data_IF_157026672039
#
_entry.id   IF_157026672039
#
_cell.length_a   1.000
_cell.length_b   1.000
_cell.length_c   1.000
_cell.angle_alpha   90.00
_cell.angle_beta   90.00
_cell.angle_gamma   90.00
#
_symmetry.space_group_name_H-M   'P 1'
#
loop_
_entity.id
_entity.type
_entity.pdbx_description
1 polymer ?
#
# COMPACT_ATOMS: atom_id res chain seq x y z
N UNK A 1 32.98 -7.31 -25.52
CA UNK A 1 32.63 -7.42 -26.80
C UNK A 1 31.21 -8.56 -26.84
N UNK A 2 29.97 -7.45 -27.11
CA UNK A 2 28.87 -8.78 -27.24
C UNK A 2 28.76 -9.49 -28.29
N UNK A 3 28.79 -10.96 -27.87
CA UNK A 3 28.44 -11.65 -29.27
C UNK A 3 27.80 -12.83 -29.32
N UNK A 4 26.97 -13.08 -28.51
CA UNK A 4 25.61 -13.62 -27.94
C UNK A 4 24.27 -13.09 -27.47
N UNK A 5 23.32 -13.68 -28.24
CA UNK A 5 22.07 -13.43 -27.43
C UNK A 5 21.41 -14.12 -26.65
N UNK A 6 20.78 -14.18 -25.64
CA UNK A 6 20.53 -14.67 -24.63
C UNK A 6 19.02 -15.41 -25.58
N UNK A 7 18.56 -16.42 -25.66
CA UNK A 7 17.18 -17.31 -26.17
C UNK A 7 16.97 -18.24 -25.35
N UNK A 8 15.46 -18.46 -25.88
CA UNK A 8 14.69 -19.33 -24.33
C UNK A 8 15.37 -20.70 -24.68
N UNK A 9 16.23 -21.62 -25.62
CA UNK A 9 16.89 -22.81 -25.83
C UNK A 9 18.40 -22.30 -25.42
N UNK A 10 18.83 -21.42 -24.94
CA UNK A 10 20.23 -21.07 -24.50
C UNK A 10 20.92 -19.64 -24.90
N UNK A 11 22.06 -20.06 -25.63
CA UNK A 11 22.85 -18.32 -26.23
C UNK A 11 23.07 -19.14 -27.42
N UNK A 12 22.78 -17.87 -28.10
CA UNK A 12 22.98 -17.76 -30.13
C UNK A 12 23.88 -16.84 -30.22
N UNK A 13 24.66 -17.07 -31.29
CA UNK A 13 25.56 -16.12 -31.70
C UNK A 13 24.57 -14.85 -32.30
N UNK A 14 25.40 -13.42 -32.00
CA UNK A 14 24.76 -12.16 -32.66
C UNK A 14 24.95 -12.31 -34.22
N UNK A 15 24.43 -11.69 -34.94
CA UNK A 15 24.65 -11.83 -36.47
C UNK A 15 25.53 -10.72 -36.67
N UNK A 16 25.53 -9.44 -35.50
CA UNK A 16 26.32 -8.59 -35.96
C UNK A 16 26.93 -8.29 -34.08
N UNK A 17 28.14 -8.88 -33.90
CA UNK A 17 29.08 -8.56 -32.91
C UNK A 17 29.22 -7.07 -32.37
N UNK A 18 29.01 -6.78 -31.31
CA UNK A 18 29.30 -5.12 -30.93
C UNK A 18 30.53 -4.94 -29.85
N UNK A 19 31.03 -3.80 -29.21
CA UNK A 19 32.06 -3.07 -28.92
C UNK A 19 31.07 -2.61 -27.66
N UNK A 20 30.68 -2.76 -26.22
CA UNK A 20 30.11 -2.00 -25.24
C UNK A 20 31.00 -1.74 -24.41
N UNK A 21 31.47 -0.50 -24.45
CA UNK A 21 32.23 0.05 -23.79
C UNK A 21 31.92 1.24 -22.56
N UNK A 22 31.92 1.15 -21.15
CA UNK A 22 31.39 1.78 -19.86
C UNK A 22 32.87 2.34 -19.16
N UNK A 23 32.96 3.48 -19.32
CA UNK A 23 34.31 4.00 -18.52
C UNK A 23 34.08 4.87 -17.21
N UNK A 24 33.31 4.51 -16.22
CA UNK A 24 32.71 5.09 -15.07
C UNK A 24 32.91 6.60 -14.87
N UNK A 25 32.69 7.74 -15.30
CA UNK A 25 33.09 8.97 -15.33
C UNK A 25 33.09 9.42 -13.80
N UNK A 26 32.33 8.85 -13.02
CA UNK A 26 33.14 9.18 -11.34
C UNK A 26 34.24 8.95 -10.94
N UNK A 27 34.57 7.31 -11.63
CA UNK A 27 35.92 6.57 -11.32
C UNK A 27 37.03 7.35 -11.79
N UNK A 28 36.85 7.74 -12.77
CA UNK A 28 37.68 8.55 -13.81
C UNK A 28 37.81 9.67 -13.12
N UNK A 29 36.82 10.58 -12.32
CA UNK A 29 37.15 12.00 -12.18
C UNK A 29 37.59 11.88 -10.53
N UNK A 30 37.70 10.79 -10.09
CA UNK A 30 38.59 10.37 -8.51
C UNK A 30 40.01 10.29 -8.58
N UNK A 31 40.02 9.44 -9.79
CA UNK A 31 41.46 9.13 -10.10
C UNK A 31 41.93 10.83 -10.43
N UNK A 32 41.70 11.23 -11.31
CA UNK A 32 41.98 12.72 -11.99
C UNK A 32 42.38 13.92 -11.19
N UNK A 33 41.48 13.99 -9.92
CA UNK A 33 41.40 14.28 -8.64
C UNK A 33 42.13 14.36 -7.60
N UNK A 34 42.62 13.19 -7.74
CA UNK A 34 43.70 12.36 -6.80
C UNK A 34 42.91 12.41 -5.75
N UNK A 35 41.42 12.26 -5.39
CA UNK A 35 40.63 11.49 -4.11
C UNK A 35 40.62 9.78 -4.05
N UNK A 36 40.29 9.42 -2.99
CA UNK A 36 40.02 8.08 -2.99
C UNK A 36 39.15 7.59 -2.75
N UNK A 37 38.33 8.42 -2.51
CA UNK A 37 36.53 8.59 -2.97
C UNK A 37 35.75 9.14 -3.90
N UNK A 38 34.79 8.46 -4.48
CA UNK A 38 33.74 9.36 -5.29
C UNK A 38 33.35 10.28 -5.17
N UNK A 39 32.90 10.16 -3.62
CA UNK A 39 32.08 11.68 -3.03
C UNK A 39 32.75 12.42 -2.85
N UNK A 40 34.01 12.28 -2.72
CA UNK A 40 34.94 13.57 -2.31
C UNK A 40 35.42 14.49 -3.83
N UNK A 41 34.71 14.00 -4.62
CA UNK A 41 35.02 14.59 -6.18
C UNK A 41 33.47 15.73 -5.72
N UNK A 42 34.06 16.58 -6.96
CA UNK A 42 33.19 17.97 -7.26
C UNK A 42 31.55 17.52 -7.62
N UNK A 43 31.88 16.38 -8.21
CA UNK A 43 30.35 15.38 -8.47
C UNK A 43 29.56 14.94 -7.45
N UNK A 44 30.27 15.27 -6.23
CA UNK A 44 29.26 14.66 -4.60
C UNK A 44 29.37 15.53 -4.11
N UNK A 45 30.84 16.06 -3.41
CA UNK A 45 30.93 17.03 -2.59
C UNK A 45 30.10 18.22 -2.47
N UNK A 46 29.52 19.15 -2.95
CA UNK A 46 28.54 19.83 -2.83
C UNK A 46 27.48 19.26 -1.77
N UNK A 47 27.65 18.40 -2.01
CA UNK A 47 26.24 17.05 -1.14
C UNK A 47 26.74 17.11 0.02
N UNK A 48 27.67 16.20 0.45
CA UNK A 48 27.97 16.31 1.36
C UNK A 48 28.63 17.30 2.26
N UNK A 49 29.41 18.37 1.89
CA UNK A 49 29.46 19.78 2.56
C UNK A 49 28.04 20.23 2.76
N UNK A 50 26.53 20.40 2.30
CA UNK A 50 25.92 20.17 2.58
C UNK A 50 25.31 19.97 4.35
N UNK A 51 25.33 18.72 3.47
CA UNK A 51 24.73 17.48 4.80
C UNK A 51 25.78 17.74 6.12
N UNK A 52 27.25 17.55 6.06
CA UNK A 52 27.96 17.58 7.24
C UNK A 52 27.08 19.00 8.06
N UNK A 53 26.61 20.43 7.31
CA UNK A 53 26.59 21.46 7.79
C UNK A 53 25.44 21.17 8.35
N UNK A 54 24.27 20.80 7.93
CA UNK A 54 23.14 20.49 8.26
C UNK A 54 22.89 19.83 9.50
N UNK A 55 24.11 18.34 9.31
CA UNK A 55 23.58 17.63 10.42
C UNK A 55 25.06 17.94 11.77
N UNK A 56 25.80 19.23 11.63
CA UNK A 56 27.07 19.09 12.34
C UNK A 56 27.85 18.20 12.40
N UNK A 57 28.25 17.08 11.77
CA UNK A 57 28.77 16.00 11.61
C UNK A 57 29.98 16.16 10.51
N UNK A 58 31.31 15.92 10.82
CA UNK A 58 32.20 15.60 9.52
C UNK A 58 32.23 13.93 9.03
N UNK A 59 32.13 14.38 7.48
CA UNK A 59 32.20 13.36 6.91
C UNK A 59 33.14 11.80 7.12
N UNK A 60 34.14 11.95 7.82
CA UNK A 60 34.93 11.07 7.89
C UNK A 60 34.59 10.63 9.44
N UNK A 61 33.87 11.34 10.25
CA UNK A 61 33.50 11.43 11.94
C UNK A 61 33.45 9.88 12.20
N UNK A 62 32.76 8.96 11.88
CA UNK A 62 32.81 7.68 11.72
C UNK A 62 32.38 6.73 10.20
N UNK A 63 32.52 5.39 10.45
CA UNK A 63 32.44 4.51 9.52
C UNK A 63 30.33 4.92 9.59
N UNK A 64 29.84 4.88 9.97
CA UNK A 64 27.82 5.08 10.24
C UNK A 64 27.65 6.35 9.58
N UNK A 65 28.33 7.54 9.95
CA UNK A 65 28.25 9.03 9.36
C UNK A 65 28.70 9.14 7.94
N UNK A 66 30.24 8.98 7.51
CA UNK A 66 30.56 8.45 6.01
C UNK A 66 29.91 7.60 5.57
N UNK A 67 29.16 6.25 5.71
CA UNK A 67 27.83 5.67 4.91
C UNK A 67 26.67 6.26 5.01
N UNK A 68 25.67 7.49 5.89
CA UNK A 68 25.00 7.56 6.12
C UNK A 68 25.27 8.59 5.21
N UNK A 69 26.33 9.56 4.85
CA UNK A 69 26.33 10.77 3.75
C UNK A 69 26.57 10.05 2.62
N UNK A 70 27.41 9.02 2.20
CA UNK A 70 27.31 8.40 0.85
C UNK A 70 26.14 8.17 0.80
N UNK A 71 24.96 7.56 1.39
CA UNK A 71 23.81 6.99 0.78
C UNK A 71 23.17 8.24 0.26
N UNK A 72 23.10 9.37 1.27
CA UNK A 72 22.23 10.50 0.85
C UNK A 72 22.84 11.39 -0.09
N UNK A 73 23.78 11.36 -0.52
CA UNK A 73 24.51 12.11 -1.80
C UNK A 73 23.97 11.28 -2.91
N UNK A 74 23.98 9.63 -3.00
CA UNK A 74 23.58 9.35 -4.31
C UNK A 74 22.43 9.15 -4.33
N UNK A 75 21.08 9.17 -3.69
CA UNK A 75 20.21 8.78 -3.52
C UNK A 75 19.55 10.52 -4.17
N UNK A 76 20.25 11.33 -3.44
CA UNK A 76 19.73 12.79 -3.63
C UNK A 76 19.73 12.95 -5.30
N UNK A 77 20.87 12.44 -6.30
CA UNK A 77 21.47 12.80 -7.19
C UNK A 77 20.42 11.99 -8.48
N UNK A 78 20.29 10.55 -8.04
CA UNK A 78 19.69 9.84 -8.67
C UNK A 78 18.13 10.17 -8.31
N UNK A 79 17.49 10.52 -7.04
CA UNK A 79 16.09 10.74 -7.02
C UNK A 79 15.56 12.06 -8.28
N UNK A 80 16.49 13.46 -7.79
CA UNK A 80 16.50 14.34 -8.43
C UNK A 80 16.11 14.40 -9.97
N UNK A 81 16.98 13.57 -10.33
CA UNK A 81 16.85 13.17 -11.91
C UNK A 81 15.71 12.57 -12.10
N UNK A 82 15.07 11.29 -11.24
CA UNK A 82 14.10 10.73 -11.47
C UNK A 82 12.58 11.19 -11.54
N UNK A 83 12.90 12.40 -10.55
CA UNK A 83 11.93 13.63 -10.36
C UNK A 83 11.75 14.43 -11.09
N UNK A 84 12.81 14.70 -11.51
CA UNK A 84 12.54 15.35 -13.09
C UNK A 84 12.21 15.18 -14.63
N UNK A 85 12.40 13.51 -14.71
CA UNK A 85 11.62 13.29 -15.73
C UNK A 85 9.96 12.65 -15.45
N UNK A 86 9.56 13.48 -14.43
CA UNK A 86 7.80 13.81 -14.08
C UNK A 86 8.05 12.13 -13.20
N UNK A 87 8.79 11.87 -12.54
CA UNK A 87 8.42 10.58 -12.29
C UNK A 87 7.60 10.82 -10.54
N UNK A 88 6.75 10.90 -10.11
CA UNK A 88 6.14 10.57 -8.53
C UNK A 88 6.44 9.14 -8.23
N UNK A 89 6.42 9.57 -6.48
CA UNK A 89 6.49 7.83 -5.38
C UNK A 89 5.02 7.33 -5.82
N UNK A 90 5.13 6.41 -6.36
CA UNK A 90 4.70 5.31 -6.44
C UNK A 90 4.56 3.48 -5.67
N UNK A 91 3.52 2.96 -6.06
CA UNK A 91 3.77 1.63 -5.75
C UNK A 91 3.82 0.19 -6.87
N UNK A 92 4.88 1.06 -8.00
CA UNK A 92 5.29 0.45 -9.17
C UNK A 92 6.09 1.48 -9.96
N UNK A 93 6.73 -0.04 -10.76
CA UNK A 93 8.55 0.65 -11.95
C UNK A 93 9.57 1.93 -11.07
N UNK A 94 9.25 3.02 -11.59
CA UNK A 94 10.40 4.20 -11.43
C UNK A 94 9.50 4.84 -10.25
N UNK A 95 8.16 4.83 -10.35
CA UNK A 95 7.75 5.13 -8.83
C UNK A 95 8.05 4.71 -7.61
N UNK A 96 8.15 3.25 -7.85
CA UNK A 96 8.64 2.63 -6.39
C UNK A 96 9.69 3.22 -6.13
N UNK A 97 10.99 2.94 -7.33
CA UNK A 97 12.48 3.47 -7.18
C UNK A 97 12.59 4.56 -6.58
N UNK A 98 11.93 5.47 -6.50
CA UNK A 98 11.90 7.23 -6.71
C UNK A 98 11.10 7.09 -4.84
N UNK A 99 10.37 6.24 -4.43
CA UNK A 99 9.82 6.27 -3.18
C UNK A 99 10.57 5.61 -2.31
N UNK A 100 11.45 3.90 -2.82
CA UNK A 100 12.50 3.77 -1.91
C UNK A 100 13.40 4.81 -1.66
N UNK A 101 14.03 5.48 -2.95
CA UNK A 101 15.14 6.40 -2.03
C UNK A 101 15.12 7.40 -1.66
N UNK A 102 13.70 7.78 -1.57
CA UNK A 102 13.49 8.96 -0.59
C UNK A 102 13.49 8.58 0.64
N UNK A 103 12.48 7.42 1.01
CA UNK A 103 12.89 6.41 2.19
C UNK A 103 13.63 6.46 2.51
N UNK A 104 14.90 5.55 2.09
CA UNK A 104 16.14 5.65 2.56
C UNK A 104 16.90 6.90 3.00
N UNK A 105 16.80 8.11 2.29
CA UNK A 105 16.74 9.10 2.31
C UNK A 105 16.88 9.86 3.89
N UNK A 106 15.72 9.69 4.16
CA UNK A 106 15.03 10.11 5.56
C UNK A 106 15.37 9.27 6.73
N UNK A 107 15.57 8.01 6.48
CA UNK A 107 15.61 7.29 7.22
C UNK A 107 17.59 7.30 7.69
N UNK A 108 18.43 7.56 6.70
CA UNK A 108 19.80 7.90 7.01
C UNK A 108 20.02 9.54 7.46
N UNK A 109 19.27 10.53 7.12
CA UNK A 109 19.32 11.55 7.40
C UNK A 109 18.75 11.41 8.89
N UNK A 110 18.05 10.53 9.61
CA UNK A 110 17.34 10.48 11.34
C UNK A 110 19.00 10.03 11.82
N UNK A 111 19.79 9.22 10.98
CA UNK A 111 21.11 8.51 11.63
C UNK A 111 21.96 9.94 11.81
N UNK A 112 22.02 10.63 11.06
CA UNK A 112 22.83 11.74 10.97
C UNK A 112 22.16 12.94 12.05
N UNK A 113 21.00 12.77 12.89
CA UNK A 113 20.46 13.25 13.87
C UNK A 113 19.39 14.17 13.24
N UNK A 114 19.56 14.21 12.08
CA UNK A 114 18.31 15.37 11.26
C UNK A 114 17.06 14.74 11.09
N UNK A 115 16.35 15.51 11.63
CA UNK A 115 14.52 15.16 12.01
C UNK A 115 14.18 15.73 10.64
N UNK A 116 13.93 16.88 10.19
CA UNK A 116 13.39 17.08 8.60
C UNK A 116 14.11 18.24 7.62
N UNK A 117 13.79 17.80 6.88
CA UNK A 117 14.22 19.09 5.68
C UNK A 117 15.27 18.41 4.86
N UNK A 118 16.18 17.35 5.33
CA UNK A 118 17.12 17.35 5.05
C UNK A 118 17.57 16.64 3.42
N UNK A 119 16.21 16.04 2.97
CA UNK A 119 15.64 15.66 1.85
C UNK A 119 15.40 16.66 0.62
N UNK A 120 14.90 17.56 0.99
CA UNK A 120 14.63 19.16 0.20
C UNK A 120 15.82 19.66 0.11
N UNK A 121 16.43 19.79 1.32
CA UNK A 121 17.82 20.98 1.15
C UNK A 121 18.77 20.66 0.23
N UNK A 122 18.83 19.18 0.20
CA UNK A 122 19.88 18.78 -1.24
C UNK A 122 19.27 18.94 -1.77
N UNK A 123 18.28 18.63 -2.92
CA UNK A 123 17.97 19.56 -3.72
C UNK A 123 18.59 20.55 -4.85
N UNK A 124 18.25 21.71 -4.16
CA UNK A 124 18.80 23.08 -4.77
C UNK A 124 20.22 22.74 -4.78
N UNK A 125 21.04 22.51 -3.96
CA UNK A 125 22.58 21.84 -4.27
C UNK A 125 23.21 20.87 -5.49
N UNK A 126 22.19 20.00 -5.26
CA UNK A 126 22.30 18.72 -6.75
C UNK A 126 21.33 19.61 -8.06
N UNK A 127 20.74 20.40 -8.06
CA UNK A 127 20.76 20.78 -9.19
C UNK A 127 21.30 22.01 -9.84
N UNK A 128 21.79 22.71 -8.40
CA UNK A 128 22.99 23.76 -8.76
C UNK A 128 24.33 23.11 -9.76
N UNK A 129 24.28 21.99 -8.95
CA UNK A 129 26.07 21.51 -9.16
C UNK A 129 25.86 21.06 -10.72
N UNK A 130 24.60 20.59 -11.26
CA UNK A 130 23.90 19.67 -12.37
C UNK A 130 23.60 20.60 -13.46
N UNK A 131 23.29 21.90 -12.84
CA UNK A 131 22.61 22.91 -13.83
C UNK A 131 23.54 23.13 -15.14
N UNK A 132 24.86 23.26 -15.10
CA UNK A 132 25.37 23.44 -16.47
C UNK A 132 25.45 22.14 -17.58
N UNK A 133 24.71 21.57 -17.21
CA UNK A 133 24.88 19.85 -18.04
C UNK A 133 22.98 20.15 -18.31
N UNK A 134 22.38 20.36 -17.37
CA UNK A 134 21.35 19.87 -17.61
C UNK A 134 20.24 21.22 -16.86
N UNK A 135 20.25 22.34 -17.91
CA UNK A 135 19.38 23.80 -17.95
C UNK A 135 18.25 23.91 -17.37
N UNK A 136 17.53 22.73 -17.74
CA UNK A 136 15.92 22.23 -17.46
C UNK A 136 16.39 22.39 -15.71
N UNK A 137 17.03 21.93 -15.44
CA UNK A 137 17.14 21.08 -14.03
C UNK A 137 16.30 22.82 -13.43
N UNK A 138 17.15 23.91 -13.12
CA UNK A 138 16.41 24.82 -12.30
C UNK A 138 15.83 25.09 -12.81
N UNK A 139 14.28 25.27 -13.91
CA UNK A 139 12.78 25.26 -13.67
C UNK A 139 12.14 24.63 -12.72
N UNK A 140 12.72 23.11 -12.50
CA UNK A 140 11.96 22.07 -12.30
C UNK A 140 12.20 21.48 -10.62
N UNK A 141 13.09 23.02 -10.10
CA UNK A 141 13.18 22.90 -8.64
C UNK A 141 12.82 22.62 -7.55
N UNK A 142 11.34 24.07 -7.61
CA UNK A 142 9.99 24.12 -7.18
C UNK A 142 9.24 22.45 -6.88
N UNK A 143 9.18 21.62 -8.02
CA UNK A 143 8.36 20.41 -8.15
C UNK A 143 8.78 19.63 -8.03
N UNK A 144 10.73 19.24 -8.30
CA UNK A 144 11.29 18.21 -6.90
C UNK A 144 11.07 18.67 -5.61
N UNK A 145 11.44 19.76 -5.32
CA UNK A 145 11.41 19.96 -3.80
C UNK A 145 9.65 19.54 -3.08
N UNK A 146 8.86 19.55 -3.70
CA UNK A 146 7.71 19.35 -3.38
C UNK A 146 7.11 18.09 -3.32
N UNK A 147 7.91 17.31 -4.50
CA UNK A 147 7.59 15.79 -4.55
C UNK A 147 8.55 14.98 -3.44
N UNK A 148 9.88 15.50 -3.06
CA UNK A 148 10.83 15.11 -2.07
C UNK A 148 9.68 15.59 -0.57
N UNK A 149 9.77 16.66 -0.22
CA UNK A 149 8.66 17.21 1.03
C UNK A 149 7.55 16.47 1.16
N UNK A 150 6.83 16.15 -0.02
CA UNK A 150 5.65 15.26 0.34
C UNK A 150 5.91 14.05 0.61
N UNK A 151 6.40 13.03 -0.01
CA UNK A 151 7.07 11.75 0.33
C UNK A 151 7.95 12.16 2.14
N UNK A 152 9.23 12.81 2.05
CA UNK A 152 9.41 12.60 3.54
C UNK A 152 8.11 13.35 4.83
N UNK A 153 7.70 13.85 4.64
CA UNK A 153 6.21 14.39 5.59
C UNK A 153 5.75 12.95 5.49
N UNK A 154 5.02 12.45 4.48
CA UNK A 154 4.16 11.69 4.49
C UNK A 154 5.51 10.28 5.39
N UNK A 155 6.42 9.83 5.10
CA UNK A 155 7.06 8.57 5.90
C UNK A 155 7.85 9.00 7.10
N UNK A 156 7.78 9.92 7.48
CA UNK A 156 8.04 10.50 8.96
C UNK A 156 7.83 10.01 10.00
N UNK A 157 6.62 9.91 9.54
CA UNK A 157 5.50 9.00 11.28
C UNK A 157 5.49 7.80 10.90
N UNK A 158 5.80 7.16 9.96
CA UNK A 158 5.92 5.54 9.46
C UNK A 158 7.26 5.17 10.07
N UNK A 159 8.28 5.88 10.19
CA UNK A 159 9.34 5.77 10.19
C UNK A 159 9.72 5.43 11.74
N UNK A 160 9.57 6.68 12.30
CA UNK A 160 9.24 6.49 13.56
C UNK A 160 8.81 5.52 14.31
N UNK A 161 7.50 4.86 13.63
CA UNK A 161 6.25 4.20 14.46
C UNK A 161 7.54 2.57 14.40
N UNK A 162 7.83 2.65 13.06
CA UNK A 162 8.38 1.43 12.45
C UNK A 162 9.80 1.09 12.98
N UNK A 163 11.02 1.84 13.07
CA UNK A 163 11.60 1.60 13.71
C UNK A 163 11.42 1.21 15.09
N UNK A 164 10.95 1.81 15.74
CA UNK A 164 10.52 1.44 17.20
C UNK A 164 9.84 -0.19 17.15
N UNK A 165 9.26 -0.69 16.63
CA UNK A 165 8.29 -1.95 16.40
C UNK A 165 9.63 -2.59 15.71
N UNK A 166 10.44 -2.70 14.75
CA UNK A 166 11.47 -3.48 14.08
C UNK A 166 13.04 -3.54 14.99
N UNK A 167 13.20 -2.53 15.81
CA UNK A 167 14.10 -2.71 16.94
C UNK A 167 13.82 -3.80 18.26
N UNK A 168 12.72 -4.13 18.36
CA UNK A 168 11.85 -4.74 18.94
C UNK A 168 11.92 -6.54 18.69
N UNK A 169 11.57 -6.22 17.49
CA UNK A 169 11.38 -7.99 17.05
C UNK A 169 12.75 -8.52 16.16
N UNK A 170 13.89 -7.33 16.13
CA UNK A 170 15.28 -7.63 15.50
C UNK A 170 16.35 -7.55 16.51
N UNK A 171 15.90 -7.54 17.40
CA UNK A 171 16.82 -7.02 19.22
C UNK A 171 17.68 -8.82 19.05
N UNK A 172 18.65 -8.40 18.61
CA UNK A 172 19.45 -10.16 18.98
C UNK A 172 18.60 -11.36 17.96
N UNK A 173 17.90 -10.63 16.81
CA UNK A 173 17.78 -11.70 15.99
C UNK A 173 18.50 -12.41 14.93
N UNK A 174 18.69 -13.75 15.44
CA UNK A 174 19.93 -14.51 14.65
C UNK A 174 18.87 -15.59 13.85
N UNK A 175 17.57 -15.61 13.39
CA UNK A 175 16.95 -15.93 12.61
C UNK A 175 16.96 -15.86 10.88
N UNK A 176 16.36 -16.71 10.37
CA UNK A 176 16.78 -16.82 8.86
C UNK A 176 16.03 -15.98 7.91
N UNK A 177 16.15 -16.03 6.33
CA UNK A 177 15.61 -14.85 5.41
C UNK A 177 14.68 -15.06 5.41
N UNK A 178 13.78 -16.29 5.73
CA UNK A 178 12.32 -16.63 5.95
C UNK A 178 11.80 -15.77 6.97
N UNK A 179 12.32 -16.27 8.40
CA UNK A 179 11.87 -15.33 9.39
C UNK A 179 11.65 -14.06 9.16
N UNK A 180 13.27 -13.29 8.39
CA UNK A 180 13.34 -12.03 8.60
C UNK A 180 11.89 -11.12 7.68
N UNK A 181 11.57 -12.22 6.63
CA UNK A 181 10.64 -11.94 5.79
C UNK A 181 9.23 -11.92 6.11
N UNK A 182 9.24 -12.81 7.37
CA UNK A 182 7.74 -12.81 8.06
C UNK A 182 7.74 -11.42 8.87
N UNK A 183 8.64 -11.17 9.93
CA UNK A 183 8.97 -9.69 10.76
C UNK A 183 8.64 -8.81 9.72
N UNK A 184 8.67 -8.13 8.54
CA UNK A 184 8.96 -7.31 7.24
C UNK A 184 7.92 -7.64 6.68
N UNK A 185 7.01 -8.73 6.48
CA UNK A 185 5.62 -8.92 6.44
C UNK A 185 4.80 -7.95 7.51
N UNK A 186 4.99 -8.88 8.45
CA UNK A 186 3.94 -8.09 9.66
C UNK A 186 4.38 -6.95 10.10
N UNK A 187 5.49 -6.56 10.00
CA UNK A 187 5.19 -4.98 10.16
C UNK A 187 4.81 -3.83 8.87
N UNK A 188 4.94 -4.31 7.38
CA UNK A 188 4.17 -3.77 6.63
C UNK A 188 2.85 -3.18 6.85
N UNK A 189 1.79 -4.75 7.53
CA UNK A 189 0.89 -4.79 7.39
C UNK A 189 0.04 -3.72 8.56
N UNK A 190 1.11 -3.91 9.51
CA UNK A 190 0.73 -3.41 10.87
C UNK A 190 1.09 -1.56 11.40
N UNK A 191 1.88 -1.57 10.46
CA UNK A 191 2.35 -0.29 10.70
C UNK A 191 3.01 0.24 9.26
N UNK A 192 2.54 -0.06 8.06
CA UNK A 192 2.70 0.13 7.12
C UNK A 192 4.47 0.62 6.72
N UNK A 193 5.73 0.10 7.38
CA UNK A 193 7.02 -0.30 7.35
C UNK A 193 7.54 -0.96 6.79
N UNK A 194 8.06 -0.31 5.46
CA UNK A 194 8.67 -0.95 4.08
C UNK A 194 9.76 -1.93 4.56
N UNK A 195 9.39 -2.98 3.50
CA UNK A 195 10.06 -4.09 3.53
C UNK A 195 11.59 -4.25 3.75
N UNK A 196 12.17 -3.28 2.63
CA UNK A 196 13.49 -2.63 2.88
C UNK A 196 14.42 -2.11 3.92
N UNK A 197 13.18 -1.30 4.63
CA UNK A 197 13.59 -0.63 5.89
C UNK A 197 13.83 -1.74 6.76
N UNK A 198 12.90 -3.36 7.10
CA UNK A 198 13.37 -3.98 7.68
C UNK A 198 14.78 -4.67 7.56
N UNK A 199 15.09 -5.00 6.42
CA UNK A 199 16.00 -5.07 5.68
C UNK A 199 17.53 -4.63 5.87
N UNK A 200 17.24 -3.23 6.11
CA UNK A 200 18.77 -2.73 6.74
C UNK A 200 18.80 -2.32 8.09
N UNK A 201 17.43 -2.08 8.89
CA UNK A 201 17.78 -2.87 10.12
C UNK A 201 18.51 -4.00 10.90
N UNK A 202 17.73 -5.59 9.91
CA UNK A 202 18.85 -6.32 10.33
C UNK A 202 20.28 -6.24 9.76
N UNK A 203 20.82 -5.40 8.57
CA UNK A 203 21.88 -5.57 8.32
C UNK A 203 22.70 -4.49 9.20
N UNK A 204 22.02 -3.61 9.99
CA UNK A 204 22.64 -2.60 11.25
C UNK A 204 22.52 -3.71 12.05
N UNK A 205 21.78 -4.82 12.63
CA UNK A 205 22.20 -5.90 13.47
C UNK A 205 23.16 -6.85 13.46
N UNK A 206 23.46 -6.92 12.07
CA UNK A 206 24.82 -7.85 11.37
C UNK A 206 24.42 -8.83 10.27
N UNK A 207 23.34 -8.87 10.44
CA UNK A 207 22.87 -10.08 9.47
C UNK A 207 23.58 -9.58 8.37
N UNK A 208 24.40 -10.56 7.55
CA UNK A 208 24.80 -10.27 6.19
C UNK A 208 24.17 -11.14 5.16
N UNK A 209 22.95 -9.89 4.61
CA UNK A 209 21.69 -10.46 3.78
C UNK A 209 22.11 -9.35 2.66
N UNK A 210 21.48 -9.54 1.16
CA UNK A 210 21.34 -8.23 0.27
C UNK A 210 19.73 -8.44 -0.10
N UNK A 211 19.57 -7.16 -0.89
CA UNK A 211 17.87 -7.17 -1.37
C UNK A 211 17.69 -8.17 -2.99
N UNK A 212 18.35 -8.57 -3.29
CA UNK A 212 17.85 -9.44 -4.33
C UNK A 212 17.54 -10.75 -3.93
N UNK A 213 18.80 -11.47 -2.57
CA UNK A 213 18.32 -12.86 -1.69
C UNK A 213 16.88 -12.58 -0.74
N UNK A 214 16.82 -11.45 -0.03
CA UNK A 214 15.92 -11.27 1.00
C UNK A 214 14.53 -10.95 -0.16
N UNK A 215 14.98 -9.91 -1.32
CA UNK A 215 13.06 -9.40 -2.06
C UNK A 215 12.53 -11.02 -2.92
N UNK A 216 13.62 -12.08 -3.22
CA UNK A 216 13.42 -13.17 -3.69
C UNK A 216 12.09 -13.67 -2.63
N UNK A 217 12.87 -14.13 -1.63
CA UNK A 217 12.21 -14.88 -0.39
C UNK A 217 10.57 -14.07 0.11
N UNK A 218 11.00 -12.99 -0.01
CA UNK A 218 9.82 -11.69 0.60
C UNK A 218 8.50 -11.65 -0.68
N UNK A 219 8.91 -11.76 -1.93
CA UNK A 219 7.62 -11.97 -2.78
C UNK A 219 7.22 -13.48 -2.69
N UNK A 220 8.24 -14.52 -2.44
CA UNK A 220 7.64 -16.26 -2.51
C UNK A 220 6.72 -15.90 -1.10
N UNK A 221 6.95 -15.10 -0.21
CA UNK A 221 6.13 -14.77 0.98
C UNK A 221 4.60 -14.09 0.69
N UNK A 222 4.90 -13.50 0.62
CA UNK A 222 3.71 -12.58 0.08
C UNK A 222 2.78 -13.38 -1.30
N UNK A 223 3.41 -13.88 -1.89
CA UNK A 223 2.73 -14.87 -2.64
C UNK A 223 2.09 -16.13 -2.43
N UNK A 224 2.65 -17.01 -1.14
CA UNK A 224 2.18 -17.79 -0.42
C UNK A 224 1.00 -17.26 0.65
N UNK A 225 0.96 -16.19 0.97
CA UNK A 225 -0.09 -15.53 1.70
C UNK A 225 -1.06 -15.01 1.29
N UNK A 226 -0.95 -14.54 -0.30
CA UNK A 226 -1.77 -14.07 -1.12
C UNK A 226 -2.66 -15.43 -1.93
N UNK A 227 -2.03 -16.88 -2.13
CA UNK A 227 -2.50 -18.02 -2.29
C UNK A 227 -3.57 -18.54 -1.09
N UNK A 228 -2.95 -18.07 0.39
CA UNK A 228 -3.47 -18.64 1.47
C UNK A 228 -4.59 -17.81 1.70
N UNK A 229 -4.87 -16.43 1.71
CA UNK A 229 -6.25 -15.44 1.10
C UNK A 229 -6.74 -15.65 0.42
N UNK A 230 -6.35 -16.34 -0.65
CA UNK A 230 -7.08 -16.93 -1.96
C UNK A 230 -7.79 -17.88 -1.25
N UNK A 231 -7.27 -19.05 -0.89
CA UNK A 231 -7.69 -20.43 -0.49
C UNK A 231 -8.74 -20.24 0.39
N UNK A 232 -8.64 -19.25 0.98
CA UNK A 232 -9.29 -18.65 2.29
C UNK A 232 -11.11 -18.06 1.90
N UNK A 233 -10.58 -17.68 0.61
CA UNK A 233 -11.47 -17.09 -0.21
C UNK A 233 -12.36 -17.84 -1.10
N UNK A 234 -11.51 -18.90 -0.70
CA UNK A 234 -12.38 -20.28 -2.07
C UNK A 234 -13.33 -20.84 -1.05
N UNK A 235 -12.76 -20.88 -0.06
CA UNK A 235 -13.60 -21.46 1.06
C UNK A 235 -14.66 -20.23 1.43
N UNK A 236 -14.52 -18.67 1.43
CA UNK A 236 -15.37 -17.53 1.13
C UNK A 236 -16.71 -18.25 0.15
N UNK A 237 -17.94 -19.15 0.56
CA UNK A 237 -19.18 -18.96 -0.29
C UNK A 237 -19.45 -17.36 -0.48
N UNK A 238 -20.08 -17.92 -2.09
CA UNK A 238 -20.80 -16.57 -2.63
C UNK A 238 -21.46 -15.21 -1.36
N UNK A 239 -20.64 -14.08 -1.85
CA UNK A 239 -21.22 -12.95 -0.84
C UNK A 239 -20.10 -12.82 0.44
N UNK A 240 -18.91 -13.16 0.48
CA UNK A 240 -17.77 -13.01 1.35
C UNK A 240 -18.24 -13.55 2.81
N UNK A 241 -18.70 -14.77 3.16
CA UNK A 241 -18.95 -15.23 3.85
C UNK A 241 -17.76 -16.65 4.53
N UNK A 242 -17.68 -16.42 5.61
CA UNK A 242 -16.32 -17.65 6.53
C UNK A 242 -17.34 -19.25 6.44
N UNK A 243 -18.27 -19.35 6.90
CA UNK A 243 -18.93 -20.26 6.64
C UNK A 243 -20.17 -19.80 6.74
N UNK A 244 -20.96 -21.37 7.09
CA UNK A 244 -22.85 -21.29 7.07
C UNK A 244 -23.38 -21.87 8.19
N UNK A 245 -23.04 -20.80 9.13
CA UNK A 245 -23.16 -20.87 10.06
C UNK A 245 -24.59 -19.87 10.42
N UNK A 246 -25.42 -20.21 11.75
CA UNK A 246 -26.72 -19.35 11.92
C UNK A 246 -26.33 -17.82 11.57
N UNK A 247 -25.04 -17.55 12.68
CA UNK A 247 -24.87 -15.99 12.86
C UNK A 247 -23.90 -15.46 11.40
N UNK A 248 -23.23 -16.25 10.65
CA UNK A 248 -23.11 -15.69 9.59
C UNK A 248 -23.96 -15.44 8.27
N UNK A 249 -25.07 -16.40 8.49
CA UNK A 249 -26.33 -15.88 7.40
C UNK A 249 -26.86 -14.91 7.80
N UNK A 250 -27.19 -14.45 9.07
CA UNK A 250 -27.92 -13.47 10.00
C UNK A 250 -27.14 -12.25 9.24
N UNK A 251 -25.65 -11.95 9.66
CA UNK A 251 -24.85 -11.08 9.21
C UNK A 251 -25.06 -10.85 7.74
N UNK A 252 -24.88 -11.87 6.95
CA UNK A 252 -24.88 -11.66 5.18
C UNK A 252 -26.31 -11.10 5.29
N UNK A 253 -27.35 -11.06 5.57
CA UNK A 253 -28.66 -10.83 5.49
C UNK A 253 -28.53 -9.09 6.21
N UNK A 254 -27.84 -8.78 7.18
CA UNK A 254 -27.76 -7.49 8.09
C UNK A 254 -26.70 -6.70 6.57
N UNK A 255 -25.86 -7.52 5.94
CA UNK A 255 -25.02 -6.67 5.19
C UNK A 255 -26.11 -6.26 3.95
N UNK A 256 -27.17 -6.90 3.40
CA UNK A 256 -27.98 -5.92 2.61
C UNK A 256 -29.00 -4.97 3.23
N UNK A 257 -29.41 -4.79 4.64
CA UNK A 257 -29.57 -4.01 5.45
C UNK A 257 -28.62 -2.66 5.55
N UNK A 258 -27.70 -2.75 5.84
CA UNK A 258 -26.50 -1.85 5.76
C UNK A 258 -26.40 -1.26 4.28
N UNK A 259 -26.23 -1.87 3.45
CA UNK A 259 -25.90 -1.54 2.31
C UNK A 259 -27.10 0.22 1.69
N UNK A 260 -28.19 -0.87 2.02
CA UNK A 260 -29.53 0.18 1.90
C UNK A 260 -29.93 1.30 2.89
N UNK A 261 -29.18 1.44 3.81
CA UNK A 261 -29.68 2.42 5.20
C UNK A 261 -28.33 3.25 4.68
N UNK A 262 -26.76 2.41 4.11
CA UNK A 262 -25.90 3.58 4.02
C UNK A 262 -26.36 4.42 2.80
N UNK A 263 -26.92 3.73 1.81
CA UNK A 263 -27.31 4.57 0.78
C UNK A 263 -28.38 5.58 0.89
N UNK A 264 -29.37 5.02 1.95
CA UNK A 264 -30.58 5.97 2.26
C UNK A 264 -29.83 7.38 2.86
N UNK A 265 -28.49 7.32 4.07
CA UNK A 265 -28.00 8.57 4.38
C UNK A 265 -27.10 8.81 3.88
N UNK A 266 -25.99 8.74 3.10
CA UNK A 266 -25.37 9.29 2.36
C UNK A 266 -25.11 9.59 0.77
N UNK A 267 -26.63 8.51 0.40
CA UNK A 267 -26.84 8.86 -0.66
C UNK A 267 -26.41 7.83 -1.88
N UNK A 268 -27.40 7.24 -3.07
CA UNK A 268 -27.30 6.40 -4.16
C UNK A 268 -26.09 5.92 -4.51
N UNK A 269 -25.52 6.85 -4.83
CA UNK A 269 -23.29 6.74 -5.16
C UNK A 269 -22.93 5.91 -4.30
N UNK A 270 -23.14 5.11 -3.85
CA UNK A 270 -22.61 4.25 -2.13
C UNK A 270 -22.85 3.18 -2.74
N UNK A 271 -21.59 2.29 -2.90
CA UNK A 271 -21.46 1.27 -3.73
C UNK A 271 -20.27 0.40 -2.80
N UNK A 272 -20.48 -0.78 -2.64
CA UNK A 272 -19.97 -2.23 -1.96
C UNK A 272 -18.61 -2.35 -2.52
N UNK A 273 -17.02 -2.10 -1.73
CA UNK A 273 -16.21 -2.42 -2.19
C UNK A 273 -15.83 -3.72 -1.71
N UNK A 274 -15.86 -4.33 -0.73
CA UNK A 274 -15.86 -5.41 0.21
C UNK A 274 -16.45 -5.81 0.95
N UNK A 275 -16.72 -6.80 1.63
CA UNK A 275 -17.38 -7.35 2.80
C UNK A 275 -16.46 -8.70 3.08
N UNK A 276 -16.83 -8.86 4.79
CA UNK A 276 -16.09 -10.32 5.32
C UNK A 276 -17.16 -10.12 6.05
N UNK A 277 -17.51 -11.33 6.46
CA UNK A 277 -18.91 -12.19 7.75
C UNK A 277 -17.90 -13.26 8.48
N UNK A 278 -17.84 -13.02 9.95
CA UNK A 278 -17.74 -14.14 10.61
C UNK A 278 -18.73 -13.99 11.87
N UNK A 279 -18.56 -15.42 12.19
CA UNK A 279 -19.86 -15.66 13.50
C UNK A 279 -19.57 -14.57 14.49
N UNK A 280 -18.16 -13.67 14.53
CA UNK A 280 -18.45 -12.71 15.43
C UNK A 280 -18.72 -11.40 15.08
N UNK A 281 -18.55 -11.04 13.87
CA UNK A 281 -18.67 -10.01 12.96
C UNK A 281 -19.08 -9.07 11.61
N UNK A 282 -19.16 -8.70 11.72
CA UNK A 282 -19.68 -8.30 10.01
C UNK A 282 -18.67 -6.85 9.62
N UNK A 283 -18.04 -7.10 8.53
CA UNK A 283 -17.06 -5.97 8.09
C UNK A 283 -17.42 -5.85 6.82
N UNK A 284 -17.90 -4.21 6.67
CA UNK A 284 -18.55 -3.59 5.09
C UNK A 284 -17.54 -2.43 4.70
N UNK A 285 -17.01 -2.44 3.72
CA UNK A 285 -16.34 -1.44 3.07
C UNK A 285 -17.06 -0.63 1.74
N UNK A 286 -17.01 0.56 1.34
CA UNK A 286 -17.74 1.34 0.52
C UNK A 286 -16.61 2.42 0.28
N UNK A 287 -17.26 3.10 -1.22
CA UNK A 287 -16.83 4.36 -1.71
C UNK A 287 -17.39 5.52 -0.77
N UNK A 288 -16.32 6.37 0.46
CA UNK A 288 -16.57 6.72 1.36
C UNK A 288 -15.52 7.64 1.44
N UNK A 289 -14.83 8.93 1.57
CA UNK A 289 -13.57 9.67 1.60
C UNK A 289 -13.52 10.34 2.88
N UNK A 290 -14.76 10.84 3.84
CA UNK A 290 -14.73 11.13 5.27
C UNK A 290 -15.34 10.35 6.12
N UNK A 291 -14.99 10.67 7.48
CA UNK A 291 -15.39 9.72 8.11
C UNK A 291 -16.71 9.65 8.55
N UNK A 292 -17.56 8.87 9.19
CA UNK A 292 -18.55 9.11 9.40
C UNK A 292 -18.71 9.72 10.80
N UNK A 293 -19.78 10.79 10.43
CA UNK A 293 -20.46 11.94 11.87
C UNK A 293 -21.03 10.67 12.84
N UNK A 294 -20.92 10.79 13.98
CA UNK A 294 -21.91 10.21 14.75
C UNK A 294 -23.39 10.18 14.81
N UNK A 295 -23.70 10.94 14.19
CA UNK A 295 -25.13 11.53 13.32
C UNK A 295 -25.92 11.06 12.65
N UNK A 296 -24.74 10.52 11.62
CA UNK A 296 -24.70 9.63 10.20
C UNK A 296 -24.89 8.08 10.84
N UNK A 297 -23.46 7.59 11.97
CA UNK A 297 -23.73 6.21 12.52
C UNK A 297 -24.79 5.67 13.43
N UNK A 298 -25.69 6.91 14.09
CA UNK A 298 -26.92 6.93 14.89
C UNK A 298 -28.02 6.89 13.88
N UNK A 299 -28.10 7.19 12.61
CA UNK A 299 -28.71 7.27 11.80
C UNK A 299 -29.19 5.80 10.89
N UNK A 300 -27.77 5.56 10.74
CA UNK A 300 -27.51 4.56 9.87
C UNK A 300 -28.23 3.05 10.51
N UNK A 301 -27.90 3.28 11.74
CA UNK A 301 -27.87 2.14 12.76
C UNK A 301 -29.95 2.07 13.08
N UNK A 302 -30.22 3.17 13.09
CA UNK A 302 -31.31 3.39 13.19
C UNK A 302 -32.46 3.21 12.41
N UNK A 303 -32.16 3.41 10.91
CA UNK A 303 -32.53 2.44 9.78
C UNK A 303 -32.48 1.59 9.52
N UNK A 304 -31.25 0.22 9.95
CA UNK A 304 -31.01 -0.87 9.70
C UNK A 304 -31.67 -1.36 10.52
N UNK A 305 -31.97 -1.36 12.23
CA UNK A 305 -32.52 -1.97 13.22
C UNK A 305 -34.10 -1.81 12.54
N UNK A 306 -34.87 -0.71 12.35
CA UNK A 306 -36.17 -0.21 11.60
C UNK A 306 -36.66 -1.41 10.69
N UNK A 307 -35.48 -1.78 9.88
CA UNK A 307 -35.60 -2.35 8.76
C UNK A 307 -35.92 -4.56 9.26
N UNK A 308 -35.25 -4.27 10.16
CA UNK A 308 -35.26 -5.38 11.56
C UNK A 308 -36.42 -5.63 12.12
N UNK A 309 -37.22 -4.57 12.51
CA UNK A 309 -38.41 -4.70 13.51
C UNK A 309 -39.85 -4.98 12.07
N UNK A 310 -39.65 -4.74 10.84
CA UNK A 310 -40.75 -4.59 10.43
C UNK A 310 -41.26 -6.26 9.47
N UNK A 311 -40.15 -7.31 10.04
CA UNK A 311 -40.77 -8.21 9.89
C UNK A 311 -40.47 -8.38 8.69
N UNK A 312 -39.90 -8.37 7.49
CA UNK A 312 -39.99 -8.65 5.70
C UNK A 312 -39.56 -9.69 5.47
N UNK A 313 -40.13 -10.40 4.57
CA UNK A 313 -39.58 -11.29 3.76
C UNK A 313 -38.24 -10.86 2.99
N UNK A 314 -37.43 -12.40 2.98
CA UNK A 314 -36.00 -12.37 2.10
C UNK A 314 -35.98 -12.96 1.11
N UNK A 315 -36.82 -12.67 -0.39
CA UNK A 315 -36.54 -13.90 -1.10
C UNK A 315 -35.55 -13.67 -2.53
N UNK A 316 -35.61 -14.78 -3.07
CA UNK A 316 -34.76 -14.53 -4.32
C UNK A 316 -35.71 -14.81 -5.67
N UNK A 317 -35.37 -14.42 -6.96
CA UNK A 317 -36.16 -14.66 -8.04
C UNK A 317 -34.87 -14.76 -9.14
N UNK A 318 -34.04 -15.78 -10.20
CA UNK A 318 -33.27 -16.32 -10.91
C UNK A 318 -33.35 -15.21 -12.66
N UNK A 319 -32.80 -14.43 -13.02
CA UNK A 319 -33.31 -13.50 -13.73
C UNK A 319 -31.87 -13.96 -14.71
N UNK A 320 -31.92 -13.53 -16.30
CA UNK A 320 -31.13 -12.86 -16.71
C UNK A 320 -29.97 -11.54 -16.44
N UNK A 321 -28.95 -11.61 -16.58
CA UNK A 321 -28.20 -10.73 -16.15
C UNK A 321 -28.66 -9.25 -16.83
N UNK A 322 -29.26 -9.21 -17.64
CA UNK A 322 -29.97 -8.26 -18.69
C UNK A 322 -31.22 -8.09 -18.05
N UNK A 323 -32.14 -8.91 -17.53
CA UNK A 323 -33.48 -8.28 -16.79
C UNK A 323 -32.85 -8.16 -15.35
N UNK A 324 -32.20 -8.54 -14.97
CA UNK A 324 -31.61 -7.84 -13.40
C UNK A 324 -31.17 -6.62 -13.21
N UNK A 325 -30.46 -6.43 -13.95
CA UNK A 325 -30.53 -5.14 -14.24
C UNK A 325 -31.20 -4.08 -14.73
N UNK A 326 -32.23 -4.31 -15.22
CA UNK A 326 -33.59 -3.69 -14.96
C UNK A 326 -34.47 -3.48 -14.10
N UNK A 327 -34.13 -4.21 -13.02
CA UNK A 327 -34.78 -4.41 -11.91
C UNK A 327 -34.68 -3.24 -10.74
N UNK A 328 -33.07 -2.66 -11.28
CA UNK A 328 -32.38 -1.58 -10.45
C UNK A 328 -31.45 -2.26 -9.15
N UNK A 329 -31.62 -3.90 -9.47
CA UNK A 329 -30.39 -4.23 -7.97
C UNK A 329 -29.13 -4.19 -8.76
N UNK A 330 -28.83 -3.86 -7.23
CA UNK A 330 -27.46 -3.13 -6.94
C UNK A 330 -26.59 -4.83 -7.19
N UNK A 331 -25.09 -4.66 -7.89
CA UNK A 331 -24.26 -5.40 -7.51
C UNK A 331 -23.11 -4.88 -6.98
N UNK A 332 -22.11 -5.69 -6.45
CA UNK A 332 -21.05 -5.86 -5.96
C UNK A 332 -20.07 -4.93 -6.95
N UNK A 333 -18.91 -4.36 -6.35
CA UNK A 333 -17.66 -3.83 -7.03
C UNK A 333 -16.83 -5.28 -7.20
N UNK A 334 -16.76 -5.42 -8.87
CA UNK A 334 -16.19 -6.40 -9.33
C UNK A 334 -16.11 -7.09 -8.99
N UNK A 335 -17.34 -7.97 -8.83
CA UNK A 335 -18.07 -9.49 -8.83
C UNK A 335 -18.30 -9.70 -10.71
N UNK A 336 -17.68 -11.24 -10.49
CA UNK A 336 -18.23 -11.23 -11.94
C UNK A 336 -19.47 -12.70 -11.75
N UNK A 337 -20.38 -11.95 -12.47
CA UNK A 337 -21.87 -12.84 -12.84
C UNK A 337 -21.68 -13.62 -13.92
N UNK A 338 -22.26 -14.76 -13.92
CA UNK A 338 -22.67 -15.46 -15.41
C UNK A 338 -23.96 -15.31 -15.85
N UNK A 339 -24.21 -15.80 -16.69
CA UNK A 339 -25.77 -15.50 -17.70
C UNK A 339 -26.57 -15.23 -16.90
N UNK A 340 -27.02 -16.57 -15.92
CA UNK A 340 -28.19 -15.71 -15.05
C UNK A 340 -27.80 -15.75 -13.52
N UNK A 341 -28.44 -14.95 -12.71
CA UNK A 341 -27.71 -14.62 -11.70
C UNK A 341 -29.39 -14.42 -10.28
N UNK A 342 -28.86 -14.84 -9.16
CA UNK A 342 -30.10 -14.75 -7.98
C UNK A 342 -29.88 -13.37 -7.98
N UNK A 343 -31.18 -12.80 -7.66
CA UNK A 343 -31.65 -11.24 -7.26
C UNK A 343 -32.38 -11.93 -6.25
N UNK A 344 -31.69 -11.22 -4.70
CA UNK A 344 -32.07 -11.22 -3.54
C UNK A 344 -33.12 -9.92 -3.17
N UNK A 345 -34.01 -10.08 -2.39
CA UNK A 345 -34.75 -8.65 -2.24
C UNK A 345 -35.13 -9.07 -0.68
N UNK A 346 -35.21 -7.75 -0.14
CA UNK A 346 -35.87 -7.98 1.03
C UNK A 346 -37.33 -6.90 1.15
N UNK A 347 -38.38 -7.67 1.14
CA UNK A 347 -39.33 -7.01 1.23
C UNK A 347 -40.60 -7.28 0.53
N UNK A 348 -42.19 -7.66 0.59
CA UNK A 348 -43.33 -7.87 -0.04
C UNK A 348 -43.01 -8.08 -1.76
N UNK A 349 -42.30 -6.80 -2.34
CA UNK A 349 -41.98 -7.18 -3.64
C UNK A 349 -40.98 -6.83 -4.34
N UNK A 350 -40.37 -7.30 -5.68
CA UNK A 350 -39.36 -6.50 -6.05
C UNK A 350 -39.42 -4.44 -6.27
N UNK A 351 -40.77 -4.12 -6.49
CA UNK A 351 -40.87 -3.32 -6.68
C UNK A 351 -41.01 -2.34 -4.99
N UNK A 352 -41.60 -3.12 -4.23
CA UNK A 352 -41.21 -2.19 -3.12
C UNK A 352 -40.37 -2.21 -2.07
N UNK A 353 -39.29 -3.54 -2.18
CA UNK A 353 -38.06 -3.95 -1.57
C UNK A 353 -37.44 -2.66 -1.47
N UNK A 354 -36.46 -3.07 0.15
CA UNK A 354 -35.55 -2.32 0.63
C UNK A 354 -34.63 -1.95 -0.39
N UNK A 355 -34.35 -3.50 -0.37
CA UNK A 355 -32.85 -3.61 -0.88
C UNK A 355 -33.43 -4.85 -1.74
N UNK A 356 -32.42 -4.85 -3.10
CA UNK A 356 -32.09 -5.44 -4.05
C UNK A 356 -30.86 -5.82 -4.76
N UNK A 357 -30.18 -7.00 -4.40
CA UNK A 357 -29.19 -7.51 -4.54
C UNK A 357 -28.94 -8.78 -5.68
N UNK A 358 -27.60 -8.40 -6.49
CA UNK A 358 -26.79 -9.76 -7.13
C UNK A 358 -26.16 -10.49 -5.86
N UNK A 359 -27.05 -11.71 -5.23
CA UNK A 359 -26.10 -12.33 -4.20
C UNK A 359 -26.49 -13.17 -4.59
N UNK A 360 -25.40 -14.33 -4.26
CA UNK A 360 -25.41 -16.29 -4.36
C UNK A 360 -25.50 -16.99 -2.83
N UNK A 361 -24.97 -15.96 -1.81
CA UNK A 361 -24.95 -16.48 -0.44
C UNK A 361 -26.25 -17.17 0.08
N UNK A 362 -26.22 -17.84 1.18
CA UNK A 362 -28.02 -18.31 2.03
C UNK A 362 -27.96 -16.48 2.51
N UNK A 363 -29.36 -16.74 2.65
CA UNK A 363 -29.81 -15.91 3.95
C UNK A 363 -31.18 -16.33 4.87
N UNK A 364 -31.45 -15.28 6.18
CA UNK A 364 -32.59 -15.70 6.25
C UNK A 364 -33.58 -15.79 5.83
N UNK A 365 -34.99 -16.03 5.99
CA UNK A 365 -36.36 -16.20 5.30
C UNK A 365 -36.90 -14.65 6.01
N UNK A 366 -36.36 -14.43 6.62
CA UNK A 366 -37.23 -12.80 7.00
C UNK A 366 -36.33 -11.90 7.67
N UNK A 367 -36.40 -10.55 8.17
CA UNK A 367 -35.49 -10.07 8.73
C UNK A 367 -35.82 -9.95 10.32
N UNK A 368 -37.15 -10.89 10.97
CA UNK A 368 -37.49 -11.01 11.97
C UNK A 368 -36.52 -11.95 12.57
N UNK A 369 -35.54 -12.37 11.83
CA UNK A 369 -35.05 -13.36 12.62
C UNK A 369 -33.53 -13.14 13.01
N UNK A 370 -33.13 -11.65 12.36
CA UNK A 370 -32.22 -10.82 13.02
C UNK A 370 -31.95 -10.54 14.38
N UNK A 371 -30.83 -10.35 14.45
CA UNK A 371 -31.07 -9.39 15.94
C UNK A 371 -30.65 -7.97 15.86
N UNK A 372 -30.73 -6.89 16.51
CA UNK A 372 -30.44 -5.42 16.62
C UNK A 372 -29.13 -5.35 16.61
N UNK A 373 -28.43 -4.51 15.57
CA UNK A 373 -26.97 -4.35 15.56
C UNK A 373 -26.41 -2.75 16.00
N UNK A 374 -25.19 -2.77 16.05
CA UNK A 374 -24.31 -1.49 16.29
C UNK A 374 -23.28 -1.23 15.58
N UNK A 375 -23.03 -0.19 14.98
CA UNK A 375 -21.37 0.25 14.26
C UNK A 375 -20.54 0.38 15.62
N UNK A 376 -20.04 -0.47 15.71
CA UNK A 376 -18.56 -0.04 16.84
C UNK A 376 -17.29 0.17 16.56
N UNK A 377 -16.83 0.72 15.15
CA UNK A 377 -16.06 1.02 14.64
C UNK A 377 -15.88 1.38 12.74
N UNK A 378 -15.35 2.41 12.86
CA UNK A 378 -14.95 2.75 11.73
C UNK A 378 -13.52 3.08 11.13
N UNK A 379 -13.06 2.86 10.03
CA UNK A 379 -11.51 3.38 9.65
C UNK A 379 -11.44 3.52 8.27
N UNK A 380 -10.36 4.40 8.03
CA UNK A 380 -10.07 4.31 6.52
C UNK A 380 -9.04 3.05 6.02
N UNK A 381 -10.04 2.91 4.80
CA UNK A 381 -8.72 1.59 4.17
C UNK A 381 -7.68 2.09 3.10
N UNK A 382 -8.45 2.74 2.23
CA UNK A 382 -7.70 3.60 1.70
C UNK A 382 -8.27 5.19 0.81
N UNK A 383 -7.67 5.67 -0.17
CA UNK A 383 -8.29 6.98 -0.90
C UNK A 383 -9.35 6.79 -1.14
N UNK A 384 -10.74 7.38 -0.90
CA UNK A 384 -12.23 6.90 -1.06
C UNK A 384 -12.81 5.73 -0.69
N UNK A 385 -12.09 5.06 -0.04
CA UNK A 385 -12.84 3.90 0.52
C UNK A 385 -12.96 3.93 2.42
N UNK A 386 -14.01 3.82 3.25
CA UNK A 386 -14.77 3.50 4.21
C UNK A 386 -14.53 2.17 4.54
N UNK A 387 -14.23 2.02 5.68
CA UNK A 387 -15.09 1.04 6.18
C UNK A 387 -15.77 0.55 7.52
N UNK A 388 -16.96 -0.47 8.13
CA UNK A 388 -17.56 -0.18 9.17
C UNK A 388 -17.33 -1.58 9.94
N UNK A 389 -17.42 -1.92 10.89
CA UNK A 389 -17.63 -3.07 11.65
C UNK A 389 -18.68 -2.73 12.28
N UNK A 390 -19.41 -3.92 12.30
CA UNK A 390 -20.67 -4.18 12.76
C UNK A 390 -21.12 -5.48 14.14
N UNK A 391 -21.74 -5.61 15.02
CA UNK A 391 -21.53 -6.83 15.65
C UNK A 391 -23.37 -6.20 15.94
N UNK A 392 -23.89 -7.63 16.77
CA UNK A 392 -25.09 -7.62 17.71
C UNK A 392 -24.96 -6.81 18.88
N UNK A 393 -26.14 -5.97 19.51
CA UNK A 393 -25.94 -5.21 19.66
C UNK A 393 -26.12 -5.80 21.21
N UNK A 394 -25.64 -6.01 22.73
CA UNK A 394 -25.60 -6.41 23.64
C UNK A 394 -27.38 -6.22 24.35
#
# INVERSE_FOLDING_TARGET
FMQYSKTNDGWTELPQKNVDFGGGLERIAMVVQGKQDIFETDSFWPIIEKLQNISGKDYYESDEITQAMRILADHARSSVFIAMDGVSPSNKDQGYALRRFLRRMVRYARKLGIKQGATVDVVSVTAEMLSWLYPDLKSEVTRIEKVFKEEEEKFTKTLERGQKESAKRLNGFAGSVEELSSVAFDLYQSVGYPPEMVLEDAQDNGMEINLSTFGKVYREHIAKHQEESRAGAEQKFTGGLADHSDQVVKYHTTTHLLNAALREVLGDQIMQRGSNITGDRLRFDFNYEAALTDDEISRIETIVNQYIDQDLPVEFVMLSKDEAGKTGAVHAFNEKYGDTVKVYYIGDSMETAISKEFCGGPHVGNTFELEPVEIYKQQSVSKGVRRVYVHVRE
#
